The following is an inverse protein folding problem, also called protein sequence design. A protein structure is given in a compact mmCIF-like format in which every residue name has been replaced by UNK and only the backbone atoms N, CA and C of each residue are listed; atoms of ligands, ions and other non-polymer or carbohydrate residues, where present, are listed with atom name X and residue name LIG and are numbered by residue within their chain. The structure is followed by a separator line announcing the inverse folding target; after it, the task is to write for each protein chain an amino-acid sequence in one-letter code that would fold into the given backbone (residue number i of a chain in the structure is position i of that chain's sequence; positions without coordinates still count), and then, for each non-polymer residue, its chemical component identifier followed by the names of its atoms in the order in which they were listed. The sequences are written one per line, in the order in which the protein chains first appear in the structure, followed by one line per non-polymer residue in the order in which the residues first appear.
data_IF_674224659592
#
_entry.id   IF_674224659592
#
_cell.length_a   1.000
_cell.length_b   1.000
_cell.length_c   1.000
_cell.angle_alpha   90.00
_cell.angle_beta   90.00
_cell.angle_gamma   90.00
#
_symmetry.space_group_name_H-M   'P 1'
#
loop_
_entity.id
_entity.type
_entity.pdbx_description
1 polymer ?
#
# COMPACT_ATOMS: atom_id res chain seq x y z
N UNK A 1 35.71 4.17 -16.99
CA UNK A 1 34.40 4.00 -16.83
C UNK A 1 33.96 2.42 -16.13
N UNK A 2 33.51 2.56 -15.04
CA UNK A 2 32.76 1.70 -14.24
C UNK A 2 31.23 1.44 -15.13
N UNK A 3 30.88 -0.01 -15.59
CA UNK A 3 29.78 -0.41 -15.53
C UNK A 3 28.73 -0.16 -14.49
N UNK A 4 27.79 0.87 -14.41
CA UNK A 4 27.14 0.83 -13.26
C UNK A 4 26.30 -0.38 -14.00
N UNK A 5 25.92 -1.09 -13.38
CA UNK A 5 24.91 -2.32 -13.11
C UNK A 5 23.82 -1.90 -12.67
N UNK A 6 23.10 -1.51 -13.49
CA UNK A 6 21.20 -1.43 -13.45
C UNK A 6 21.14 -2.35 -12.35
N UNK A 7 21.01 -2.62 -11.44
CA UNK A 7 20.35 -4.11 -10.36
C UNK A 7 19.04 -3.16 -10.65
N UNK A 8 18.14 -3.79 -11.49
CA UNK A 8 16.57 -3.64 -11.51
C UNK A 8 16.33 -4.19 -10.28
N UNK A 9 16.24 -3.35 -8.60
CA UNK A 9 15.13 -4.05 -7.70
C UNK A 9 13.90 -4.36 -7.67
N UNK A 10 13.89 -5.50 -8.25
CA UNK A 10 12.18 -6.08 -7.54
C UNK A 10 11.89 -5.97 -6.08
N UNK A 11 11.37 -4.68 -5.78
CA UNK A 11 10.48 -4.64 -4.87
C UNK A 11 9.67 -5.97 -4.60
N UNK A 12 9.73 -6.85 -3.91
CA UNK A 12 8.91 -7.84 -2.96
C UNK A 12 8.45 -7.36 -2.23
N UNK A 13 7.61 -5.99 -1.85
CA UNK A 13 6.62 -6.10 -0.60
C UNK A 13 6.45 -6.75 0.35
N UNK A 14 7.20 -8.64 0.42
CA UNK A 14 6.88 -9.04 1.26
C UNK A 14 6.46 -8.91 3.44
N UNK A 15 6.26 -7.57 3.52
CA UNK A 15 5.95 -7.19 4.58
C UNK A 15 6.22 -8.85 5.92
N UNK A 16 7.01 -8.57 6.37
CA UNK A 16 6.84 -9.80 7.45
C UNK A 16 5.52 -9.78 8.09
N UNK A 17 4.98 -10.49 8.20
CA UNK A 17 4.16 -11.50 8.80
C UNK A 17 4.42 -10.91 10.47
N UNK A 18 3.98 -10.08 11.10
CA UNK A 18 3.72 -9.96 12.66
C UNK A 18 3.85 -11.07 13.30
N UNK A 19 4.17 -12.60 13.32
CA UNK A 19 4.04 -13.40 13.71
C UNK A 19 4.73 -13.41 15.40
N UNK A 20 4.54 -13.66 16.57
CA UNK A 20 4.75 -14.27 17.84
C UNK A 20 5.59 -15.68 17.57
N UNK A 21 6.76 -15.57 17.26
CA UNK A 21 7.78 -16.92 16.79
C UNK A 21 8.32 -16.50 18.22
N UNK A 22 7.98 -18.50 18.95
CA UNK A 22 9.13 -18.57 20.13
C UNK A 22 10.50 -18.43 19.55
N UNK A 23 11.41 -18.01 20.33
CA UNK A 23 12.87 -17.76 20.21
C UNK A 23 13.69 -18.88 19.21
N UNK A 24 13.27 -19.94 18.84
CA UNK A 24 13.35 -21.16 18.45
C UNK A 24 12.70 -21.65 17.47
N UNK A 25 11.70 -21.14 16.60
CA UNK A 25 10.58 -21.41 15.77
C UNK A 25 11.17 -20.83 14.30
N UNK A 26 11.07 -21.95 13.39
CA UNK A 26 11.39 -21.46 11.90
C UNK A 26 10.08 -21.12 11.32
N UNK A 27 10.24 -19.76 10.85
CA UNK A 27 8.64 -20.08 9.60
C UNK A 27 9.19 -19.60 8.11
N UNK A 28 8.51 -19.61 7.23
CA UNK A 28 8.54 -18.96 5.92
C UNK A 28 8.09 -18.10 5.21
N UNK A 29 8.01 -17.61 4.76
CA UNK A 29 7.93 -16.06 4.24
C UNK A 29 7.87 -16.63 2.30
N UNK A 30 6.51 -16.57 2.28
CA UNK A 30 6.26 -17.16 0.83
C UNK A 30 6.14 -15.69 -0.22
N UNK A 31 7.42 -15.52 -1.11
CA UNK A 31 7.18 -14.63 -2.05
C UNK A 31 6.31 -15.16 -3.48
N UNK A 32 5.00 -14.19 -3.11
CA UNK A 32 4.51 -14.42 -4.64
C UNK A 32 5.25 -14.76 -5.56
N UNK A 33 5.40 -15.97 -6.36
CA UNK A 33 6.30 -16.03 -7.89
C UNK A 33 5.85 -15.84 -8.61
N UNK A 34 6.14 -14.46 -9.40
CA UNK A 34 6.27 -14.64 -11.12
C UNK A 34 7.30 -13.34 -11.24
N UNK A 35 8.42 -14.24 -10.37
CA UNK A 35 9.92 -13.58 -10.58
C UNK A 35 10.98 -14.30 -12.04
N UNK A 36 10.26 -14.07 -12.75
CA UNK A 36 11.38 -14.87 -14.27
C UNK A 36 12.39 -14.33 -14.32
N UNK A 37 12.80 -13.11 -13.34
CA UNK A 37 14.45 -12.86 -14.31
C UNK A 37 15.12 -13.13 -12.77
N UNK A 38 16.20 -14.17 -12.56
CA UNK A 38 17.10 -14.62 -11.75
C UNK A 38 18.01 -12.96 -11.19
N UNK A 39 18.15 -11.92 -11.46
CA UNK A 39 19.17 -10.97 -11.16
C UNK A 39 18.17 -9.64 -10.25
N UNK A 40 17.13 -9.89 -9.89
CA UNK A 40 16.73 -9.22 -8.99
C UNK A 40 17.02 -9.34 -7.49
N UNK A 41 17.89 -8.09 -7.13
CA UNK A 41 17.81 -8.25 -5.28
C UNK A 41 17.30 -8.11 -4.78
N UNK A 42 16.30 -8.37 -3.70
CA UNK A 42 15.33 -9.09 -3.14
C UNK A 42 15.63 -8.32 -1.45
N UNK A 43 14.69 -6.92 -1.22
CA UNK A 43 15.26 -6.44 -0.33
C UNK A 43 14.04 -6.39 0.83
N UNK A 44 13.75 -6.88 1.93
CA UNK A 44 12.64 -6.84 2.65
C UNK A 44 12.79 -5.66 3.35
N UNK A 45 11.23 -5.29 3.14
CA UNK A 45 11.07 -3.86 3.90
C UNK A 45 10.74 -4.19 5.40
N UNK A 46 10.86 -3.46 6.54
CA UNK A 46 10.56 -3.73 7.77
C UNK A 46 10.74 -2.05 8.23
N UNK A 47 9.77 -1.79 9.64
CA UNK A 47 9.45 -0.94 10.45
C UNK A 47 11.58 0.00 10.33
N UNK A 48 12.21 -1.17 10.76
CA UNK A 48 13.45 -0.73 10.94
C UNK A 48 14.50 -0.25 10.14
N UNK A 49 14.11 -0.69 8.62
CA UNK A 49 14.71 -0.03 7.29
C UNK A 49 13.93 0.96 6.15
N UNK A 50 12.55 0.80 6.72
CA UNK A 50 11.89 1.75 5.54
C UNK A 50 11.89 3.10 5.42
N UNK A 51 12.83 3.64 6.84
CA UNK A 51 13.14 5.19 6.21
C UNK A 51 14.57 5.29 5.77
N UNK A 52 15.37 4.19 6.16
CA UNK A 52 16.80 4.25 5.26
C UNK A 52 16.59 4.01 3.84
N UNK A 53 15.41 2.64 3.80
CA UNK A 53 14.74 3.02 1.91
C UNK A 53 14.13 3.78 1.37
N UNK A 54 13.63 4.74 2.12
CA UNK A 54 13.20 6.11 1.68
C UNK A 54 14.04 7.16 1.34
N UNK A 55 15.08 7.07 1.99
CA UNK A 55 16.30 8.30 2.38
C UNK A 55 17.27 7.48 0.68
N UNK A 56 17.63 6.47 0.99
CA UNK A 56 18.44 6.41 -0.43
C UNK A 56 18.45 5.92 -1.25
N UNK A 57 16.62 5.72 -1.59
CA UNK A 57 16.16 6.35 -2.82
C UNK A 57 15.63 7.77 -3.43
N UNK A 58 16.12 8.57 -2.47
CA UNK A 58 15.53 9.77 -2.49
C UNK A 58 14.28 9.81 -3.23
N UNK A 59 13.12 9.17 -2.23
CA UNK A 59 11.94 9.39 -1.74
C UNK A 59 11.04 10.08 -1.16
N UNK A 60 10.41 11.35 -2.10
CA UNK A 60 10.23 12.00 -1.28
C UNK A 60 8.44 11.80 -0.91
N UNK A 61 8.14 11.96 0.71
CA UNK A 61 6.86 11.90 0.83
C UNK A 61 5.78 13.20 1.22
N UNK A 62 4.92 13.42 0.89
CA UNK A 62 4.29 14.48 1.01
C UNK A 62 2.77 13.91 1.58
N UNK A 63 2.44 14.63 2.62
CA UNK A 63 1.23 14.00 3.29
C UNK A 63 0.60 14.75 3.75
N UNK A 64 -0.84 14.98 3.37
CA UNK A 64 -2.13 15.57 3.37
C UNK A 64 -3.34 15.19 4.25
N UNK A 65 -4.32 16.06 4.49
CA UNK A 65 -5.57 15.52 4.97
C UNK A 65 -6.43 16.39 3.93
N UNK A 66 -7.43 15.29 3.80
CA UNK A 66 -8.81 15.72 2.81
C UNK A 66 -9.68 15.91 4.11
N UNK A 67 -10.40 17.19 3.93
CA UNK A 67 -11.95 17.75 4.54
C UNK A 67 -13.17 16.89 3.76
N UNK A 68 -13.79 15.84 3.97
CA UNK A 68 -14.63 15.76 3.29
C UNK A 68 -15.99 16.54 3.03
N UNK A 69 -15.75 17.41 4.23
CA UNK A 69 -17.24 18.44 3.86
C UNK A 69 -16.69 20.08 2.87
N UNK A 70 -15.17 20.01 2.78
CA UNK A 70 -15.11 21.53 1.94
C UNK A 70 -14.98 21.00 0.55
N UNK A 71 -15.43 22.31 0.04
CA UNK A 71 -15.96 22.28 -1.37
C UNK A 71 -14.75 22.11 -1.97
N UNK A 72 -15.37 21.73 -3.40
CA UNK A 72 -14.22 20.90 -4.41
C UNK A 72 -13.12 21.41 -4.86
N UNK A 73 -13.54 22.75 -4.70
CA UNK A 73 -12.29 24.40 -4.78
C UNK A 73 -11.11 23.43 -4.27
N UNK A 74 -11.26 23.22 -2.81
CA UNK A 74 -10.29 22.80 -1.91
C UNK A 74 -9.16 21.82 -1.78
N UNK A 75 -9.95 20.98 -3.19
CA UNK A 75 -9.45 19.67 -3.35
C UNK A 75 -8.54 19.66 -4.72
N UNK A 76 -8.19 20.82 -5.12
CA UNK A 76 -7.39 21.30 -6.59
C UNK A 76 -5.92 20.94 -6.35
N UNK A 77 -5.36 21.13 -4.67
CA UNK A 77 -4.45 20.84 -4.55
C UNK A 77 -3.68 19.66 -4.33
N UNK A 78 -4.52 18.90 -3.88
CA UNK A 78 -4.25 17.07 -3.76
C UNK A 78 -3.22 16.30 -5.11
N UNK A 79 -2.74 16.15 -4.67
CA UNK A 79 -1.42 15.36 -5.69
C UNK A 79 -2.29 14.54 -6.61
N UNK A 80 -2.27 14.38 -8.05
CA UNK A 80 -2.68 13.45 -8.98
C UNK A 80 -2.76 12.21 -8.33
N UNK A 81 -3.55 11.34 -8.05
CA UNK A 81 -3.84 9.86 -7.88
C UNK A 81 -4.33 9.60 -6.23
N UNK A 82 -3.88 10.98 -5.50
CA UNK A 82 -4.32 11.24 -4.36
C UNK A 82 -5.89 11.64 -3.70
N UNK A 83 -6.74 11.84 -4.88
CA UNK A 83 -7.95 12.09 -4.96
C UNK A 83 -8.62 10.83 -4.71
N UNK A 84 -8.66 10.41 -4.07
CA UNK A 84 -9.94 9.05 -3.58
C UNK A 84 -10.96 9.66 -3.65
N UNK A 85 -11.59 9.67 -5.37
CA UNK A 85 -13.12 10.33 -4.99
C UNK A 85 -14.07 9.42 -4.54
N UNK A 86 -14.32 10.12 -3.22
CA UNK A 86 -15.59 9.93 -2.54
C UNK A 86 -16.24 10.96 -1.76
N UNK A 87 -16.95 11.98 -2.47
CA UNK A 87 -18.15 12.68 -1.77
C UNK A 87 -18.10 12.35 -0.45
N UNK A 88 -17.69 14.12 0.62
CA UNK A 88 -18.27 13.74 2.12
C UNK A 88 -17.54 12.64 3.46
N UNK A 89 -16.25 12.29 2.83
CA UNK A 89 -15.56 11.19 3.20
C UNK A 89 -14.25 12.44 3.58
N UNK A 90 -13.87 12.36 4.46
CA UNK A 90 -12.48 13.09 5.44
C UNK A 90 -11.69 11.90 5.56
N UNK A 91 -10.32 12.30 4.50
CA UNK A 91 -9.44 11.08 5.02
C UNK A 91 -7.95 11.86 4.80
N UNK A 92 -6.87 10.79 5.55
CA UNK A 92 -5.32 11.36 5.21
C UNK A 92 -4.51 10.89 4.17
N UNK A 93 -3.76 11.26 3.15
CA UNK A 93 -2.84 10.86 2.56
C UNK A 93 -1.36 11.16 2.54
N UNK A 94 -1.09 9.70 1.53
CA UNK A 94 0.41 10.19 1.04
C UNK A 94 1.04 9.94 0.12
N UNK A 95 1.16 10.72 -0.49
CA UNK A 95 1.88 10.54 -1.92
C UNK A 95 3.53 10.64 -1.88
N UNK A 96 4.00 9.34 -2.68
CA UNK A 96 5.16 9.37 -2.82
C UNK A 96 5.59 9.79 -4.12
N UNK A 97 6.63 10.55 -4.26
CA UNK A 97 7.33 10.79 -5.48
C UNK A 97 8.10 9.73 -5.83
N UNK A 98 7.94 8.95 -6.35
CA UNK A 98 9.12 7.87 -7.11
C UNK A 98 10.60 8.31 -8.56
N UNK A 99 10.56 9.25 -8.30
CA UNK A 99 11.75 9.78 -8.84
C UNK A 99 11.52 9.30 -10.46
N UNK A 100 10.91 9.20 -11.12
CA UNK A 100 11.01 8.44 -12.16
C UNK A 100 9.99 7.68 -13.06
N UNK A 101 9.46 6.82 -11.59
CA UNK A 101 9.23 5.73 -11.83
C UNK A 101 7.10 5.66 -11.82
N UNK A 102 7.18 6.87 -11.64
CA UNK A 102 5.12 7.41 -11.54
C UNK A 102 5.12 7.82 -10.00
N UNK A 103 3.13 8.17 -9.93
CA UNK A 103 3.30 8.61 -8.51
C UNK A 103 2.58 7.31 -7.83
N UNK A 104 2.84 7.42 -6.87
CA UNK A 104 1.40 6.30 -5.65
C UNK A 104 1.14 7.31 -4.57
N UNK A 105 -0.44 6.82 -4.23
CA UNK A 105 -0.96 7.57 -3.15
C UNK A 105 -1.34 6.08 -2.04
N UNK A 106 -0.90 6.37 -0.78
CA UNK A 106 -1.64 5.82 0.13
C UNK A 106 -2.60 6.32 0.87
N UNK A 107 -3.96 6.01 1.44
CA UNK A 107 -5.05 7.12 2.00
C UNK A 107 -5.69 6.34 2.68
N UNK A 108 -5.90 6.70 3.78
CA UNK A 108 -7.27 6.22 4.81
C UNK A 108 -8.39 7.17 5.15
N UNK A 109 -9.21 6.59 5.82
CA UNK A 109 -10.37 7.59 5.83
C UNK A 109 -10.11 7.31 7.44
N UNK A 110 -10.58 8.74 7.82
CA UNK A 110 -9.85 9.33 9.32
C UNK A 110 -10.97 9.30 10.43
N UNK A 111 -12.08 8.47 9.95
CA UNK A 111 -13.41 8.50 10.85
C UNK A 111 -14.71 7.44 10.39
N UNK A 112 -14.88 6.48 10.39
CA UNK A 112 -14.32 5.28 11.48
C UNK A 112 -12.91 4.68 11.75
N UNK A 113 -12.08 5.07 12.90
CA UNK A 113 -10.92 4.32 12.91
C UNK A 113 -10.85 3.78 14.39
N UNK A 114 -10.24 2.34 14.65
CA UNK A 114 -10.09 1.82 15.47
C UNK A 114 -8.60 2.32 16.32
N UNK A 115 -8.02 2.91 16.23
CA UNK A 115 -7.01 3.58 16.77
C UNK A 115 -5.84 4.24 16.00
N UNK A 116 -5.42 5.64 16.27
CA UNK A 116 -3.87 6.20 15.76
C UNK A 116 -2.81 5.84 16.76
N UNK A 117 -1.76 5.68 15.63
CA UNK A 117 -0.54 4.82 16.13
C UNK A 117 -0.84 3.79 16.27
N UNK A 118 -1.10 3.11 16.14
CA UNK A 118 -1.50 1.57 16.00
C UNK A 118 -1.85 0.73 14.52
N UNK A 119 -0.90 -0.69 14.72
CA UNK A 119 -1.27 -1.50 13.69
C UNK A 119 -2.26 -2.22 13.97
N UNK A 120 -2.65 -2.66 12.84
CA UNK A 120 -3.41 -3.85 12.83
C UNK A 120 -2.60 -5.22 13.15
N UNK A 121 -3.01 -6.22 14.21
CA UNK A 121 -2.03 -7.48 14.47
C UNK A 121 -2.41 -8.47 13.70
N UNK A 122 -1.87 -9.60 13.93
CA UNK A 122 -2.52 -10.42 13.15
C UNK A 122 -3.65 -11.14 13.93
N UNK A 123 -4.64 -11.67 12.69
CA UNK A 123 -4.10 -11.98 11.79
C UNK A 123 -5.05 -10.70 10.76
N UNK A 124 -5.58 -9.92 10.90
CA UNK A 124 -5.79 -8.54 10.12
C UNK A 124 -4.27 -7.96 9.55
N UNK A 125 -3.29 -8.07 9.79
CA UNK A 125 -1.90 -7.60 9.21
C UNK A 125 -1.76 -8.31 8.24
N UNK A 126 -2.07 -9.59 8.07
CA UNK A 126 -1.41 -10.13 7.13
C UNK A 126 -2.55 -10.37 6.16
N UNK A 127 -3.98 -10.66 6.83
CA UNK A 127 -5.18 -10.77 5.81
C UNK A 127 -5.16 -8.99 4.82
N UNK A 128 -5.02 -8.03 5.53
CA UNK A 128 -4.47 -6.81 4.47
C UNK A 128 -3.75 -6.73 3.41
N UNK A 129 -2.77 -7.45 3.41
CA UNK A 129 -1.44 -7.91 3.01
C UNK A 129 -2.17 -8.44 1.39
N UNK A 130 -2.80 -9.72 1.99
CA UNK A 130 -3.12 -11.10 1.20
C UNK A 130 -4.13 -10.43 -0.06
N UNK A 131 -4.91 -9.85 1.01
CA UNK A 131 -6.36 -9.11 0.12
C UNK A 131 -5.89 -8.23 -1.12
N UNK A 132 -4.96 -7.39 -0.93
CA UNK A 132 -4.26 -6.57 -2.17
C UNK A 132 -3.74 -7.55 -2.97
N UNK A 133 -2.68 -8.18 -2.40
CA UNK A 133 -2.30 -9.50 -3.42
C UNK A 133 -2.85 -10.33 -4.40
N UNK A 134 -3.91 -10.69 -3.57
CA UNK A 134 -4.95 -11.30 -4.24
C UNK A 134 -5.96 -10.92 -5.54
N UNK A 135 -5.84 -9.07 -4.91
CA UNK A 135 -6.92 -7.99 -5.78
C UNK A 135 -6.17 -7.73 -7.29
N UNK A 136 -4.96 -7.64 -6.94
CA UNK A 136 -4.00 -7.02 -7.92
C UNK A 136 -3.87 -7.97 -9.02
N UNK A 137 -3.44 -9.71 -8.13
CA UNK A 137 -3.50 -10.98 -9.01
C UNK A 137 -4.80 -10.80 -9.76
N UNK A 138 -5.91 -10.97 -9.77
CA UNK A 138 -7.36 -10.96 -9.88
C UNK A 138 -7.78 -10.02 -11.96
N UNK A 139 -6.68 -9.12 -11.58
CA UNK A 139 -6.77 -7.81 -13.00
C UNK A 139 -8.27 -7.53 -13.43
N UNK A 140 -9.18 -7.43 -12.30
CA UNK A 140 -10.49 -7.58 -12.56
C UNK A 140 -11.58 -6.29 -12.33
N UNK A 141 -11.74 -5.43 -12.97
CA UNK A 141 -12.59 -3.89 -12.90
C UNK A 141 -13.94 -4.41 -11.88
N UNK A 142 -14.41 -5.74 -12.05
CA UNK A 142 -15.68 -6.08 -11.04
C UNK A 142 -15.60 -6.89 -10.03
N UNK A 143 -14.00 -7.38 -10.03
CA UNK A 143 -14.05 -7.88 -9.50
C UNK A 143 -13.61 -8.16 -7.81
N UNK A 144 -14.72 -8.45 -6.14
CA UNK A 144 -13.83 -8.09 -5.65
C UNK A 144 -12.82 -9.54 -4.65
N UNK A 145 -11.87 -9.01 -4.19
CA UNK A 145 -11.18 -9.94 -3.26
C UNK A 145 -11.63 -10.01 -2.02
N UNK A 146 -11.31 -11.30 -1.60
CA UNK A 146 -12.00 -11.49 0.39
C UNK A 146 -10.74 -12.42 0.81
N UNK A 147 -10.42 -11.46 2.00
CA UNK A 147 -9.27 -12.49 2.71
C UNK A 147 -9.57 -12.07 4.58
N UNK A 148 -10.28 -13.22 5.07
CA UNK A 148 -10.39 -12.98 6.71
C UNK A 148 -11.84 -11.91 6.44
N UNK A 149 -11.44 -10.92 7.12
CA UNK A 149 -12.22 -9.67 7.68
C UNK A 149 -12.35 -8.22 6.30
N UNK A 150 -11.45 -8.57 5.28
CA UNK A 150 -10.94 -7.52 4.57
C UNK A 150 -11.39 -8.01 2.94
N UNK A 151 -12.04 -7.22 2.34
CA UNK A 151 -12.55 -6.60 0.73
C UNK A 151 -11.30 -5.73 -0.11
N UNK A 152 -11.27 -5.97 -0.92
CA UNK A 152 -10.90 -5.03 -1.96
C UNK A 152 -11.47 -5.45 -3.03
N UNK A 153 -11.21 -3.97 -3.72
CA UNK A 153 -11.82 -3.83 -5.40
C UNK A 153 -11.36 -2.69 -5.95
N UNK A 154 -11.09 -2.76 -7.30
CA UNK A 154 -10.86 -1.54 -8.24
C UNK A 154 -11.80 -0.56 -8.37
N UNK A 155 -11.63 0.39 -8.48
CA UNK A 155 -12.48 1.25 -8.73
C UNK A 155 -13.54 1.10 -10.27
N UNK A 156 -14.62 1.79 -10.72
CA UNK A 156 -14.59 1.69 -12.30
C UNK A 156 -13.57 2.53 -12.89
N UNK A 157 -13.26 1.96 -14.46
CA UNK A 157 -12.22 2.18 -15.20
C UNK A 157 -10.65 2.05 -14.59
N UNK A 158 -10.89 1.31 -13.47
CA UNK A 158 -8.85 0.89 -12.92
C UNK A 158 -8.72 -0.38 -13.38
N UNK A 159 -7.94 -0.86 -13.94
CA UNK A 159 -7.09 -2.34 -14.31
C UNK A 159 -5.83 -3.17 -12.87
N UNK A 160 -5.51 -3.96 -13.08
CA UNK A 160 -4.45 -3.85 -12.16
C UNK A 160 -3.54 -3.21 -12.66
N UNK A 161 -2.46 -2.56 -10.99
CA UNK A 161 -1.32 -1.86 -11.57
C UNK A 161 -0.40 -2.15 -12.52
N UNK A 162 -0.02 -1.54 -13.03
CA UNK A 162 1.15 -1.57 -13.54
C UNK A 162 2.58 -2.54 -13.09
N UNK A 163 2.75 -3.91 -14.03
CA UNK A 163 3.48 -4.87 -13.29
C UNK A 163 3.15 -5.27 -11.47
N UNK A 164 1.83 -5.59 -11.46
CA UNK A 164 1.32 -5.66 -10.04
C UNK A 164 1.72 -4.85 -8.77
N UNK A 165 2.15 -3.88 -9.05
CA UNK A 165 3.11 -3.43 -7.90
C UNK A 165 2.13 -2.63 -6.59
N UNK A 166 2.56 -3.08 -5.82
CA UNK A 166 1.93 -2.95 -4.62
C UNK A 166 2.60 -2.28 -3.15
N UNK A 167 4.32 -2.05 -3.82
CA UNK A 167 5.53 -1.75 -2.79
C UNK A 167 4.99 -0.34 -2.06
N UNK A 168 4.11 -0.05 -2.60
CA UNK A 168 4.14 1.53 -2.04
C UNK A 168 2.38 2.02 -0.85
N UNK A 169 1.91 0.61 -1.17
CA UNK A 169 0.64 0.33 -0.03
C UNK A 169 1.43 -0.52 1.04
N UNK A 170 2.71 -1.50 1.41
CA UNK A 170 3.07 -1.84 2.14
C UNK A 170 3.80 -0.59 3.25
N UNK A 171 4.59 0.20 2.10
CA UNK A 171 5.53 1.39 2.96
C UNK A 171 4.37 2.21 3.47
N UNK A 172 3.27 2.74 2.87
CA UNK A 172 2.49 3.62 3.51
C UNK A 172 1.61 3.16 4.82
N UNK A 173 1.27 1.41 4.80
CA UNK A 173 0.77 0.91 6.08
C UNK A 173 2.07 1.01 7.22
N UNK A 174 3.34 0.71 6.72
CA UNK A 174 4.67 0.60 7.75
C UNK A 174 4.99 2.00 8.25
N UNK A 175 4.67 3.48 7.34
CA UNK A 175 4.72 4.76 7.92
C UNK A 175 3.67 5.52 8.64
N UNK A 176 2.24 5.18 8.61
CA UNK A 176 1.36 5.83 9.07
C UNK A 176 1.16 5.09 10.14
N UNK A 177 1.10 4.43 10.66
CA UNK A 177 0.85 3.43 11.87
C UNK A 177 -0.79 3.72 12.31
N UNK A 178 -1.47 3.33 11.47
CA UNK A 178 -3.09 3.88 11.43
C UNK A 178 -3.92 2.02 11.34
N UNK A 179 -4.91 2.61 12.16
CA UNK A 179 -5.97 1.21 12.38
C UNK A 179 -6.94 1.62 11.72
N UNK A 180 -7.58 1.79 10.50
CA UNK A 180 -8.03 2.24 9.82
C UNK A 180 -9.24 1.10 9.44
N UNK A 181 -10.59 1.32 9.43
CA UNK A 181 -11.30 0.68 8.39
C UNK A 181 -11.52 0.46 6.91
N UNK A 182 -10.94 1.53 6.58
CA UNK A 182 -10.63 1.91 5.13
C UNK A 182 -9.66 2.40 4.88
N UNK A 183 -8.76 1.63 3.63
CA UNK A 183 -7.68 2.25 2.94
C UNK A 183 -8.33 2.58 1.66
N UNK A 184 -6.94 3.45 0.90
CA UNK A 184 -7.14 3.88 -0.64
C UNK A 184 -5.71 3.27 -1.36
N UNK A 185 -5.48 3.22 -2.32
CA UNK A 185 -4.04 2.59 -2.85
C UNK A 185 -4.24 3.46 -4.07
N UNK A 186 -3.54 4.39 -4.56
CA UNK A 186 -3.52 4.00 -6.31
C UNK A 186 -2.09 4.21 -6.84
N UNK A 187 -1.98 3.87 -7.75
CA UNK A 187 -0.88 3.81 -8.77
C UNK A 187 -0.88 4.26 -10.36
N UNK A 188 -0.20 4.85 -10.61
CA UNK A 188 -0.49 5.81 -12.50
C UNK A 188 -1.83 5.76 -13.10
N UNK A 189 -2.91 6.52 -11.97
CA UNK A 189 -4.24 6.35 -12.37
C UNK A 189 -4.97 5.29 -12.43
N UNK A 190 -4.54 3.92 -11.74
CA UNK A 190 -5.22 2.71 -10.94
C UNK A 190 -5.29 3.15 -9.79
N UNK A 191 -6.86 2.62 -9.35
CA UNK A 191 -7.10 3.11 -7.88
C UNK A 191 -7.65 1.51 -7.22
N UNK A 192 -7.15 1.30 -5.84
CA UNK A 192 -8.16 0.22 -5.01
C UNK A 192 -8.68 0.71 -4.01
N UNK A 193 -9.79 0.13 -3.70
CA UNK A 193 -10.38 0.25 -2.69
C UNK A 193 -10.06 -0.53 -1.32
N UNK A 194 -9.83 -1.15 -0.37
CA UNK A 194 -9.73 -1.73 0.84
C UNK A 194 -11.02 -1.48 2.08
N UNK A 195 -11.43 -2.72 1.72
CA UNK A 195 -12.58 -2.28 3.60
C UNK A 195 -12.69 -3.29 4.49
N UNK A 196 -12.48 -2.72 5.96
CA UNK A 196 -12.58 -3.97 6.68
C UNK A 196 -14.07 -4.23 6.96
N UNK A 197 -14.71 -5.84 6.58
CA UNK A 197 -15.96 -5.80 6.72
C UNK A 197 -17.13 -5.67 8.15
N UNK A 198 -15.75 -5.65 9.02
CA UNK A 198 -16.99 -5.72 10.64
C UNK A 198 -15.81 -4.49 11.57
N UNK A 199 -16.40 -4.13 12.10
CA UNK A 199 -15.90 -3.22 12.63
C UNK A 199 -14.65 -3.24 13.87
N UNK A 200 -13.85 -2.51 14.46
CA UNK A 200 -12.85 -2.85 15.27
C UNK A 200 -13.66 -4.04 16.45
#
# INVERSE_FOLDING_TARGET
MSLATIIKTAIVAALATRGTALPTSSFTLQVPTDLSKPELGLTWLTEANVEEYLAANNITIKTGTVDGSSGLSKRADIPSGCAFEQSGISYNYQSFDTSGHGQACFGFVITPNCGLDQYWQDPDWTDLQNIVQQQIAKDGLFEFSYVGDWSAGFIPFTTAFKNRDWTWFGIGLLVNKVKALQYYYSRDFDYMNIHKLHGC
#
